data_IF_999264938833
#
_entry.id   IF_999264938833
#
_cell.length_a   1.000
_cell.length_b   1.000
_cell.length_c   1.000
_cell.angle_alpha   90.00
_cell.angle_beta   90.00
_cell.angle_gamma   90.00
#
_symmetry.space_group_name_H-M   'P 1'
#
loop_
_entity.id
_entity.type
_entity.pdbx_description
1 polymer ?
#
# COMPACT_ATOMS: atom_id res chain seq x y z
N UNK A 1 -17.09 43.78 39.58
CA UNK A 1 -17.97 43.50 40.39
C UNK A 1 -17.76 41.42 41.17
N UNK A 2 -16.51 41.55 41.57
CA UNK A 2 -16.47 40.37 42.36
C UNK A 2 -17.25 39.74 42.95
N UNK A 3 -17.40 38.25 43.10
CA UNK A 3 -17.75 37.37 44.61
C UNK A 3 -17.61 35.95 44.16
N UNK A 4 -16.07 35.37 44.17
CA UNK A 4 -16.07 34.45 45.38
C UNK A 4 -16.40 33.38 45.94
N UNK A 5 -16.12 32.19 45.96
CA UNK A 5 -15.89 31.33 46.43
C UNK A 5 -16.66 30.56 47.48
N UNK A 6 -16.89 28.92 47.19
CA UNK A 6 -16.28 28.61 48.61
C UNK A 6 -16.05 26.63 48.51
N UNK A 7 -14.99 26.41 48.91
CA UNK A 7 -15.01 24.86 49.59
C UNK A 7 -16.19 24.33 50.55
N UNK A 8 -16.15 23.10 50.98
CA UNK A 8 -16.52 22.46 51.92
C UNK A 8 -15.87 20.92 51.88
N UNK A 9 -15.14 20.67 52.46
CA UNK A 9 -14.84 18.87 53.24
C UNK A 9 -16.37 18.10 53.92
N UNK A 10 -16.31 17.15 54.01
CA UNK A 10 -16.72 16.35 55.11
C UNK A 10 -16.31 15.30 54.84
N UNK A 11 -15.58 14.64 56.09
CA UNK A 11 -15.41 13.44 56.87
C UNK A 11 -16.15 12.98 57.16
N UNK A 12 -15.11 11.71 57.44
CA UNK A 12 -15.77 10.82 58.43
C UNK A 12 -16.45 9.61 58.17
N UNK A 13 -15.93 7.85 58.16
CA UNK A 13 -15.75 7.39 59.90
C UNK A 13 -15.82 5.89 59.32
N UNK A 14 -14.40 5.27 59.78
CA UNK A 14 -14.12 3.71 60.04
C UNK A 14 -14.97 2.85 60.39
N UNK A 15 -14.62 1.70 60.23
CA UNK A 15 -14.63 0.61 60.37
C UNK A 15 -13.79 -0.67 60.54
N UNK A 16 -13.56 -1.29 61.43
CA UNK A 16 -12.41 -1.93 61.83
C UNK A 16 -12.61 -3.57 61.84
N UNK A 17 -12.40 -3.93 61.63
CA UNK A 17 -11.73 -5.96 61.69
C UNK A 17 -11.20 -6.91 60.93
N UNK A 18 -10.31 -7.30 62.06
CA UNK A 18 -9.69 -8.33 61.19
C UNK A 18 -8.30 -8.46 60.60
N UNK A 19 -7.07 -9.57 61.54
CA UNK A 19 -5.67 -9.78 61.90
C UNK A 19 -5.48 -10.78 60.74
N UNK A 20 -4.66 -11.37 60.29
CA UNK A 20 -3.84 -12.12 59.45
C UNK A 20 -2.45 -12.03 59.21
N UNK A 21 -1.53 -12.29 60.02
CA UNK A 21 -0.24 -12.07 59.64
C UNK A 21 0.11 -12.92 58.42
N UNK A 22 1.25 -12.73 57.44
CA UNK A 22 1.54 -13.25 56.75
C UNK A 22 3.01 -12.30 56.04
N UNK A 23 4.32 -12.62 56.94
CA UNK A 23 5.60 -12.34 56.11
C UNK A 23 5.61 -11.77 54.94
N UNK A 24 5.50 -11.15 53.82
CA UNK A 24 6.39 -11.16 52.78
C UNK A 24 7.44 -10.05 52.42
N UNK A 25 8.86 -10.08 52.30
CA UNK A 25 9.72 -9.70 52.40
C UNK A 25 9.93 -8.56 51.25
N UNK A 26 10.95 -7.42 51.05
CA UNK A 26 10.61 -6.36 50.25
C UNK A 26 11.79 -6.59 49.86
N UNK A 27 12.01 -6.90 48.54
CA UNK A 27 12.80 -7.49 47.54
C UNK A 27 12.74 -6.12 46.27
N UNK A 28 13.37 -5.09 46.30
CA UNK A 28 13.58 -4.35 44.97
C UNK A 28 14.48 -4.91 44.13
N UNK A 29 13.97 -5.45 43.43
CA UNK A 29 14.66 -5.65 41.56
C UNK A 29 14.61 -4.28 40.54
N UNK A 30 15.63 -4.44 40.49
CA UNK A 30 15.80 -3.23 39.48
C UNK A 30 16.23 -3.40 38.35
N UNK A 31 15.11 -3.43 37.13
CA UNK A 31 14.22 -3.50 36.36
C UNK A 31 15.43 -3.75 35.07
N UNK A 32 17.11 -4.69 35.18
CA UNK A 32 17.87 -4.05 34.41
C UNK A 32 18.58 -5.27 34.48
N UNK A 33 18.12 -6.42 35.49
CA UNK A 33 19.45 -7.64 35.34
C UNK A 33 18.78 -8.80 34.89
N UNK A 34 19.52 -9.36 33.93
CA UNK A 34 19.11 -10.59 32.82
C UNK A 34 19.28 -11.85 34.21
N UNK A 35 17.71 -12.29 33.91
CA UNK A 35 17.68 -13.63 34.45
C UNK A 35 17.00 -14.53 33.95
N UNK A 36 17.61 -16.07 33.37
CA UNK A 36 17.30 -16.73 32.73
C UNK A 36 16.18 -17.53 33.72
N UNK A 37 15.35 -18.16 32.40
CA UNK A 37 14.16 -19.32 33.47
C UNK A 37 12.73 -18.64 33.16
N UNK A 38 11.73 -19.15 32.21
CA UNK A 38 10.72 -20.00 32.19
C UNK A 38 9.36 -19.22 32.12
N UNK A 39 8.14 -19.26 31.19
CA UNK A 39 7.27 -19.34 30.87
C UNK A 39 6.39 -18.27 31.29
N UNK A 40 5.74 -17.72 29.98
CA UNK A 40 4.34 -17.40 29.89
C UNK A 40 4.08 -15.73 29.22
N UNK A 41 4.90 -15.23 28.58
CA UNK A 41 4.44 -14.10 27.77
C UNK A 41 3.64 -14.44 26.39
N UNK A 42 2.04 -14.16 25.94
CA UNK A 42 1.80 -14.49 24.42
C UNK A 42 1.74 -13.31 24.00
N UNK A 43 2.81 -13.14 23.34
CA UNK A 43 3.58 -12.56 22.06
C UNK A 43 2.72 -13.32 21.29
N UNK A 44 1.67 -13.01 20.45
CA UNK A 44 1.29 -12.97 18.98
C UNK A 44 2.06 -12.57 17.62
N UNK A 45 3.02 -13.09 17.73
CA UNK A 45 3.85 -13.31 16.53
C UNK A 45 4.55 -15.00 16.53
N UNK A 46 3.32 -15.33 15.69
CA UNK A 46 3.64 -16.87 15.41
C UNK A 46 4.73 -17.30 14.49
N UNK A 47 5.65 -17.64 14.96
CA UNK A 47 6.55 -17.85 14.17
C UNK A 47 6.06 -19.03 12.84
N UNK A 48 6.36 -18.48 11.59
CA UNK A 48 5.61 -19.03 9.99
C UNK A 48 6.48 -20.51 10.67
N UNK A 49 5.78 -21.26 10.05
CA UNK A 49 6.20 -22.81 10.19
C UNK A 49 7.36 -22.88 8.82
N UNK A 50 8.17 -23.85 9.53
CA UNK A 50 9.77 -24.01 8.91
C UNK A 50 9.84 -24.27 7.40
N UNK A 51 10.28 -23.41 6.47
CA UNK A 51 10.24 -23.77 5.06
C UNK A 51 8.70 -23.12 4.58
N UNK A 52 7.53 -22.15 5.08
CA UNK A 52 6.56 -21.39 4.74
C UNK A 52 7.11 -20.31 3.55
N UNK A 53 6.60 -20.15 2.51
CA UNK A 53 6.63 -18.60 1.56
C UNK A 53 6.32 -17.56 2.68
N UNK A 54 6.80 -16.52 2.71
CA UNK A 54 6.34 -15.23 3.14
C UNK A 54 6.03 -14.44 2.00
N UNK A 55 4.46 -14.09 2.22
CA UNK A 55 4.22 -13.43 1.11
C UNK A 55 3.71 -12.12 1.58
N UNK A 56 3.97 -10.76 1.57
CA UNK A 56 3.77 -9.20 1.37
C UNK A 56 2.80 -8.61 0.90
N UNK A 57 1.89 -7.66 1.82
CA UNK A 57 1.34 -6.72 0.67
C UNK A 57 1.66 -5.19 1.44
N UNK A 58 1.45 -4.02 0.35
CA UNK A 58 1.92 -2.95 0.64
C UNK A 58 0.15 -2.40 1.38
N UNK A 59 0.41 -1.50 2.20
CA UNK A 59 -0.86 -0.79 3.03
C UNK A 59 -2.04 -0.68 2.45
N UNK A 60 -2.39 -0.95 1.40
CA UNK A 60 -3.79 -0.94 0.41
C UNK A 60 -4.22 -1.93 -0.18
N UNK A 61 -5.59 -1.80 0.03
CA UNK A 61 -6.47 -3.22 -0.82
C UNK A 61 -6.11 -3.72 -1.73
N UNK A 62 -6.04 -2.86 -2.86
CA UNK A 62 -5.34 -3.83 -4.32
C UNK A 62 -4.43 -4.56 -4.16
N UNK A 63 -3.29 -4.20 -3.54
CA UNK A 63 -1.95 -4.77 -3.70
C UNK A 63 -2.23 -6.12 -2.81
N UNK A 64 -3.03 -5.93 -1.52
CA UNK A 64 -3.52 -7.11 -0.46
C UNK A 64 -4.32 -8.20 -1.54
N UNK A 65 -4.69 -7.93 -2.33
CA UNK A 65 -6.04 -8.96 -3.15
C UNK A 65 -4.79 -9.45 -4.15
N UNK A 66 -3.99 -8.73 -4.80
CA UNK A 66 -2.81 -9.53 -5.79
C UNK A 66 -2.31 -10.42 -4.53
N UNK A 67 -1.64 -9.79 -3.48
CA UNK A 67 -0.88 -10.77 -2.95
C UNK A 67 -1.83 -12.16 -1.91
N UNK A 68 -2.97 -12.39 -2.35
CA UNK A 68 -4.22 -13.12 -1.83
C UNK A 68 -3.84 -14.03 -3.02
N UNK A 69 -3.81 -13.64 -4.27
CA UNK A 69 -4.40 -14.19 -5.34
C UNK A 69 -2.81 -15.55 -5.67
N UNK A 70 -1.83 -14.75 -4.98
CA UNK A 70 -0.21 -15.44 -5.54
C UNK A 70 -0.47 -16.62 -3.88
N UNK A 71 -0.82 -16.21 -3.01
CA UNK A 71 -1.10 -17.05 -2.13
C UNK A 71 -2.01 -18.12 -1.87
N UNK A 72 -2.99 -18.10 -2.66
CA UNK A 72 -3.65 -19.26 -2.87
C UNK A 72 -3.89 -20.04 -3.77
N UNK A 73 -2.81 -19.68 -4.93
CA UNK A 73 -2.18 -20.66 -6.05
C UNK A 73 -1.01 -21.15 -5.78
N UNK A 74 -0.15 -20.41 -4.55
CA UNK A 74 1.14 -21.20 -4.40
C UNK A 74 0.29 -22.33 -3.39
N UNK A 75 -0.51 -22.55 -2.41
CA UNK A 75 -1.30 -23.23 -1.86
C UNK A 75 -1.35 -24.51 -2.28
N UNK A 76 -2.28 -23.73 -3.62
CA UNK A 76 -2.92 -25.15 -4.37
C UNK A 76 -1.58 -26.24 -4.41
N UNK A 77 -0.54 -24.91 -5.33
CA UNK A 77 0.62 -25.68 -5.82
C UNK A 77 1.45 -26.97 -4.53
N UNK A 78 0.47 -26.55 -3.55
CA UNK A 78 1.18 -27.62 -2.31
C UNK A 78 2.24 -26.89 -1.39
N UNK A 79 2.52 -25.81 -1.80
CA UNK A 79 3.18 -24.68 -0.73
C UNK A 79 2.82 -24.49 0.76
N UNK A 80 3.36 -24.33 1.29
CA UNK A 80 2.91 -23.92 2.72
C UNK A 80 3.08 -22.05 2.99
N UNK A 81 2.23 -21.17 2.78
CA UNK A 81 2.12 -19.42 2.74
C UNK A 81 2.20 -18.75 4.28
N UNK A 82 2.77 -17.80 4.45
CA UNK A 82 2.66 -16.57 5.71
C UNK A 82 1.97 -15.56 5.33
N UNK A 83 1.12 -15.42 5.86
CA UNK A 83 0.57 -14.01 4.99
C UNK A 83 0.81 -13.07 5.74
N UNK A 84 2.02 -11.97 5.14
CA UNK A 84 1.81 -10.62 5.81
C UNK A 84 1.90 -8.76 5.10
N UNK A 85 0.34 -8.70 5.47
CA UNK A 85 -0.34 -8.05 4.66
C UNK A 85 -0.26 -6.60 4.96
N UNK A 86 -0.52 -5.59 4.09
CA UNK A 86 -1.02 -3.97 4.97
C UNK A 86 0.32 -3.75 5.87
N UNK A 87 1.78 -4.18 5.34
CA UNK A 87 3.02 -3.76 6.03
C UNK A 87 3.39 -2.48 6.29
N UNK A 88 3.17 -1.37 4.99
CA UNK A 88 3.24 0.18 4.60
C UNK A 88 3.55 0.66 3.18
N UNK A 89 4.43 1.67 3.54
CA UNK A 89 4.90 1.71 2.07
C UNK A 89 6.32 1.40 1.75
N UNK A 90 6.73 1.90 0.50
CA UNK A 90 8.18 0.88 0.06
C UNK A 90 9.18 0.85 0.39
N UNK A 91 8.96 1.91 1.19
CA UNK A 91 10.44 2.17 2.47
C UNK A 91 10.31 1.57 3.65
N UNK A 92 9.41 0.75 3.95
CA UNK A 92 8.91 0.04 4.92
C UNK A 92 9.20 -1.65 4.81
N UNK A 93 8.87 -2.24 3.48
CA UNK A 93 8.85 -3.07 3.10
C UNK A 93 10.17 -3.91 2.52
N UNK A 94 10.27 -2.83 1.64
CA UNK A 94 11.91 -3.28 0.65
C UNK A 94 12.81 -3.91 1.62
N UNK A 95 13.32 -3.40 2.73
CA UNK A 95 14.79 -3.90 3.69
C UNK A 95 13.66 -5.35 3.87
N UNK A 96 12.53 -5.88 4.58
CA UNK A 96 12.10 -6.77 4.33
C UNK A 96 12.29 -8.33 3.84
N UNK A 97 11.98 -7.42 2.22
CA UNK A 97 12.50 -8.83 0.99
C UNK A 97 13.88 -8.82 0.67
N UNK A 98 14.53 -7.40 0.97
CA UNK A 98 16.21 -7.28 0.96
C UNK A 98 16.50 -8.58 1.89
N UNK A 99 16.27 -8.25 3.64
CA UNK A 99 16.77 -9.66 4.18
C UNK A 99 16.13 -10.85 3.83
N UNK A 100 15.25 -10.85 3.07
CA UNK A 100 14.95 -12.58 3.44
C UNK A 100 13.56 -13.17 4.41
N UNK A 101 13.21 -11.63 4.92
CA UNK A 101 12.26 -12.06 6.03
C UNK A 101 10.67 -12.02 4.80
N UNK A 102 10.70 -11.63 3.62
CA UNK A 102 9.17 -11.83 3.05
C UNK A 102 9.93 -12.34 1.69
N UNK A 103 9.23 -13.40 0.84
CA UNK A 103 9.73 -14.27 -0.12
C UNK A 103 8.88 -13.36 -1.65
N UNK A 104 7.80 -12.90 -1.26
CA UNK A 104 7.08 -12.29 -2.56
C UNK A 104 6.36 -11.34 -2.12
N UNK A 105 6.23 -10.07 -3.08
CA UNK A 105 5.60 -9.09 -2.94
C UNK A 105 4.97 -8.47 -4.42
N UNK A 106 4.00 -8.42 -4.39
CA UNK A 106 3.26 -7.65 -5.40
C UNK A 106 3.89 -6.52 -5.48
N UNK A 107 4.37 -5.49 -6.89
CA UNK A 107 4.80 -4.19 -6.85
C UNK A 107 4.23 -4.15 -8.27
N UNK A 108 4.70 -2.80 -8.70
CA UNK A 108 4.36 -2.03 -9.83
C UNK A 108 5.61 -1.47 -10.81
N UNK A 109 6.04 -1.89 -11.49
CA UNK A 109 7.53 -2.07 -12.64
C UNK A 109 7.76 -0.88 -12.61
N UNK A 110 7.25 0.66 -12.62
CA UNK A 110 7.65 2.18 -13.33
C UNK A 110 8.46 2.49 -11.65
N UNK A 111 7.34 2.37 -11.06
CA UNK A 111 7.22 2.98 -9.17
C UNK A 111 8.50 2.01 -8.63
N UNK A 112 8.77 0.78 -8.93
CA UNK A 112 9.95 -0.16 -8.23
C UNK A 112 11.14 0.02 -9.05
N UNK A 113 11.42 0.46 -9.96
CA UNK A 113 12.25 0.97 -10.96
C UNK A 113 13.03 2.09 -10.62
N UNK A 114 11.97 3.17 -10.13
CA UNK A 114 12.65 4.46 -9.53
C UNK A 114 12.91 4.53 -8.31
N UNK A 115 12.32 3.42 -7.22
CA UNK A 115 13.05 3.39 -6.42
C UNK A 115 14.77 2.72 -6.32
N UNK A 116 15.04 2.09 -7.20
CA UNK A 116 16.44 2.08 -7.43
C UNK A 116 17.10 3.06 -8.36
N UNK A 117 16.25 3.65 -9.11
CA UNK A 117 17.45 4.46 -10.27
C UNK A 117 15.91 5.51 -10.38
N UNK A 118 16.17 6.36 -9.63
CA UNK A 118 15.10 7.82 -9.39
C UNK A 118 15.20 8.57 -11.26
N UNK A 119 16.42 8.07 -11.71
CA UNK A 119 16.76 8.89 -13.32
C UNK A 119 16.17 8.05 -13.94
N UNK A 120 15.61 6.94 -14.13
CA UNK A 120 14.70 5.85 -15.18
C UNK A 120 13.84 6.34 -15.92
N UNK A 121 13.95 6.63 -16.98
CA UNK A 121 13.84 6.98 -18.33
C UNK A 121 13.30 5.50 -19.22
N UNK A 122 11.74 5.03 -19.19
CA UNK A 122 11.05 4.25 -20.29
C UNK A 122 10.10 4.61 -20.60
N UNK A 123 10.15 4.27 -22.26
CA UNK A 123 8.50 4.04 -22.79
C UNK A 123 7.48 3.16 -22.80
N UNK A 124 8.19 2.06 -22.71
CA UNK A 124 7.39 -0.07 -22.49
C UNK A 124 7.58 -0.57 -21.39
N UNK A 125 6.46 -0.99 -21.25
CA UNK A 125 7.05 -2.39 -19.68
C UNK A 125 7.69 -3.23 -19.70
N UNK A 126 8.01 -3.85 -21.28
CA UNK A 126 9.37 -4.92 -21.24
C UNK A 126 10.62 -4.15 -21.25
N UNK A 127 10.65 -2.33 -21.77
CA UNK A 127 11.87 -2.19 -21.42
C UNK A 127 11.83 -1.67 -19.87
N UNK A 128 11.08 -0.87 -19.11
CA UNK A 128 10.88 -1.17 -17.82
C UNK A 128 11.58 -2.29 -16.92
N UNK A 129 10.54 -3.60 -17.76
CA UNK A 129 10.34 -4.38 -17.02
C UNK A 129 12.13 -5.28 -16.85
N UNK A 130 12.97 -5.21 -18.13
CA UNK A 130 14.28 -5.38 -17.85
C UNK A 130 15.09 -4.48 -17.60
N UNK A 131 14.46 -3.28 -17.42
CA UNK A 131 15.87 -2.11 -16.71
C UNK A 131 15.40 -2.35 -15.06
N UNK A 132 14.34 -2.92 -14.30
CA UNK A 132 14.23 -3.29 -13.09
C UNK A 132 15.06 -4.35 -12.63
N UNK A 133 15.06 -5.75 -13.98
CA UNK A 133 15.28 -6.56 -13.39
C UNK A 133 17.14 -6.83 -12.98
N UNK A 134 17.62 -5.74 -13.78
CA UNK A 134 18.97 -5.06 -14.25
C UNK A 134 19.18 -4.35 -12.33
N UNK A 135 18.52 -3.66 -11.96
CA UNK A 135 18.51 -2.64 -10.61
C UNK A 135 18.77 -3.17 -9.48
N UNK A 136 17.27 -4.21 -9.53
CA UNK A 136 16.95 -5.23 -8.50
C UNK A 136 18.83 -5.56 -7.39
N UNK A 137 18.62 -6.23 -6.54
CA UNK A 137 19.90 -5.97 -5.40
C UNK A 137 19.71 -8.01 -5.76
N UNK A 138 21.14 -8.31 -5.50
CA UNK A 138 21.30 -9.97 -5.32
C UNK A 138 20.51 -10.58 -4.44
N UNK A 139 20.01 -11.48 -4.78
CA UNK A 139 18.77 -12.06 -4.21
C UNK A 139 17.32 -12.08 -4.14
N UNK A 140 17.14 -10.97 -5.14
CA UNK A 140 15.83 -10.96 -5.78
C UNK A 140 15.95 -10.48 -7.41
N UNK A 141 14.37 -11.18 -7.97
CA UNK A 141 14.33 -11.02 -9.22
C UNK A 141 12.64 -10.93 -9.22
N UNK A 142 12.81 -9.97 -10.29
CA UNK A 142 11.04 -9.95 -10.61
C UNK A 142 10.98 -11.13 -11.56
N UNK A 143 8.88 -11.39 -11.37
CA UNK A 143 8.78 -12.73 -12.49
C UNK A 143 7.94 -11.77 -13.58
N UNK A 144 7.50 -12.87 -14.38
CA UNK A 144 6.67 -11.83 -15.45
C UNK A 144 5.41 -10.97 -15.06
N UNK A 145 4.92 -9.60 -15.85
CA UNK A 145 4.08 -8.70 -15.10
C UNK A 145 2.74 -9.09 -16.00
N UNK A 146 2.02 -8.49 -15.56
CA UNK A 146 0.54 -8.27 -15.83
C UNK A 146 -0.15 -7.59 -16.83
N UNK A 147 -0.81 -7.98 -17.42
CA UNK A 147 -1.41 -6.84 -18.39
C UNK A 147 -1.96 -5.78 -17.51
N UNK A 148 -2.38 -6.04 -16.30
CA UNK A 148 -3.13 -5.20 -15.26
C UNK A 148 -2.31 -4.14 -15.16
N UNK A 149 -2.51 -2.92 -14.82
CA UNK A 149 -1.91 -1.52 -14.24
C UNK A 149 -2.55 -1.32 -12.90
N UNK A 150 -1.96 -0.84 -12.37
CA UNK A 150 -2.42 0.33 -10.96
C UNK A 150 -1.52 1.23 -11.10
N UNK A 151 -1.72 2.59 -11.95
CA UNK A 151 -1.08 3.96 -11.86
C UNK A 151 -1.22 4.91 -11.45
N UNK A 152 -0.52 6.19 -10.17
CA UNK A 152 -0.88 6.83 -9.96
C UNK A 152 -0.77 7.62 -10.91
N UNK A 153 -1.81 8.39 -10.90
CA UNK A 153 -2.63 9.61 -11.29
C UNK A 153 -2.37 11.08 -10.76
N UNK A 154 -2.97 12.22 -11.91
CA UNK A 154 -3.19 13.00 -12.16
C UNK A 154 -4.74 13.49 -12.31
N UNK A 155 -5.46 13.08 -11.09
CA UNK A 155 -7.31 12.93 -11.34
C UNK A 155 -7.51 14.13 -10.78
N UNK A 156 -8.68 14.52 -11.46
CA UNK A 156 -9.71 15.57 -11.08
C UNK A 156 -11.11 15.29 -11.29
N UNK A 157 -11.94 16.32 -10.71
CA UNK A 157 -13.38 16.24 -11.73
C UNK A 157 -13.58 16.63 -12.78
N UNK A 158 -14.62 16.17 -13.38
CA UNK A 158 -15.52 16.31 -14.52
C UNK A 158 -15.57 17.67 -14.91
N UNK A 159 -16.39 18.46 -13.67
CA UNK A 159 -16.22 19.86 -13.62
C UNK A 159 -15.00 20.81 -14.07
N UNK A 160 -14.09 20.00 -13.29
CA UNK A 160 -13.37 21.07 -13.04
C UNK A 160 -12.44 21.00 -14.53
N UNK A 161 -12.18 19.39 -15.04
CA UNK A 161 -11.88 19.27 -16.22
C UNK A 161 -12.30 20.00 -17.55
N UNK A 162 -13.49 20.19 -17.36
CA UNK A 162 -14.70 20.99 -18.47
C UNK A 162 -14.45 22.46 -18.32
N UNK A 163 -14.05 23.12 -17.09
CA UNK A 163 -13.80 24.40 -16.82
C UNK A 163 -12.50 25.40 -17.57
N UNK A 164 -11.69 24.46 -17.26
CA UNK A 164 -10.49 24.39 -17.84
C UNK A 164 -10.27 23.97 -18.82
N UNK A 165 -10.93 23.05 -19.34
CA UNK A 165 -10.57 22.42 -21.09
C UNK A 165 -9.21 21.22 -20.87
N UNK A 166 -9.34 20.56 -19.92
CA UNK A 166 -8.32 19.95 -19.10
C UNK A 166 -8.27 18.63 -19.77
N UNK A 167 -7.50 17.91 -20.45
CA UNK A 167 -7.26 16.71 -20.69
C UNK A 167 -6.17 15.87 -20.37
N UNK A 168 -4.97 16.49 -20.28
CA UNK A 168 -3.69 16.10 -20.10
C UNK A 168 -3.12 16.61 -19.09
N UNK A 169 -2.17 16.12 -18.41
CA UNK A 169 -1.48 16.95 -17.21
C UNK A 169 -0.53 18.48 -17.58
N UNK A 170 -0.58 18.75 -18.61
CA UNK A 170 0.51 19.99 -19.12
C UNK A 170 -0.60 20.38 -19.40
N UNK A 171 -2.11 20.38 -19.37
CA UNK A 171 -2.80 21.67 -19.73
C UNK A 171 -3.20 22.49 -18.42
N UNK A 172 -2.64 21.13 -17.36
CA UNK A 172 -2.47 22.63 -15.62
C UNK A 172 -2.09 23.67 -15.87
N UNK A 173 -1.13 23.72 -16.51
CA UNK A 173 0.06 25.14 -16.68
C UNK A 173 -0.37 26.25 -17.26
N UNK A 174 -1.68 25.77 -17.63
CA UNK A 174 -2.42 27.09 -18.24
C UNK A 174 -4.09 27.81 -17.51
N UNK A 175 -3.61 26.93 -16.19
CA UNK A 175 -4.98 27.42 -14.94
C UNK A 175 -4.37 28.20 -13.92
N UNK A 176 -5.26 29.54 -13.77
CA UNK A 176 -4.57 31.02 -13.42
C UNK A 176 -4.72 30.76 -11.77
N UNK A 177 -5.35 29.61 -10.75
CA UNK A 177 -5.14 29.34 -9.55
C UNK A 177 -4.03 28.13 -8.75
N UNK A 178 -4.09 28.38 -7.35
CA UNK A 178 -3.07 27.66 -6.55
C UNK A 178 -3.44 26.29 -7.01
N UNK A 179 -2.64 25.38 -7.39
CA UNK A 179 -3.31 23.78 -7.79
C UNK A 179 -2.70 23.53 -6.33
N UNK A 180 -3.71 21.88 -5.79
CA UNK A 180 -3.08 21.35 -5.23
C UNK A 180 -3.65 20.04 -5.41
N UNK A 181 -2.99 19.06 -5.03
CA UNK A 181 -3.06 17.73 -5.24
C UNK A 181 -3.41 16.76 -3.78
N UNK A 182 -4.51 16.46 -3.54
CA UNK A 182 -4.32 15.22 -2.40
C UNK A 182 -3.43 14.10 -2.65
N UNK A 183 -2.67 13.12 -2.00
CA UNK A 183 -2.16 11.93 -2.05
C UNK A 183 -1.28 11.89 -0.75
N UNK A 184 -0.34 10.70 -0.77
CA UNK A 184 0.30 10.26 0.22
C UNK A 184 1.47 11.45 0.33
N UNK A 185 2.18 11.42 1.60
CA UNK A 185 3.31 12.47 1.82
C UNK A 185 3.93 12.08 0.57
N UNK A 186 4.57 10.98 0.52
CA UNK A 186 6.06 10.84 0.04
C UNK A 186 5.71 11.27 -1.57
N UNK A 187 4.59 11.16 -2.33
CA UNK A 187 4.34 12.22 -3.67
C UNK A 187 4.92 13.16 -3.50
N UNK A 188 5.58 14.12 -2.72
CA UNK A 188 6.13 15.23 -2.43
C UNK A 188 7.52 15.10 -3.25
N UNK A 189 8.07 13.85 -3.12
CA UNK A 189 9.30 13.50 -3.48
C UNK A 189 9.64 12.44 -4.55
N UNK A 190 8.29 11.83 -4.88
CA UNK A 190 8.60 11.29 -6.09
C UNK A 190 9.02 11.67 -7.25
N UNK A 191 9.14 11.17 -8.33
CA UNK A 191 9.88 11.63 -9.49
C UNK A 191 8.65 12.25 -10.54
N UNK A 192 7.37 11.69 -10.25
CA UNK A 192 5.93 12.12 -10.84
C UNK A 192 5.37 13.32 -9.69
N UNK A 193 5.98 13.79 -8.92
CA UNK A 193 5.71 14.84 -7.81
C UNK A 193 5.58 15.95 -8.40
N UNK A 194 5.41 16.82 -7.21
CA UNK A 194 5.38 18.21 -7.96
C UNK A 194 6.75 18.93 -8.79
N UNK A 195 8.02 18.48 -8.30
CA UNK A 195 8.92 18.35 -9.01
C UNK A 195 9.04 18.20 -10.30
N UNK A 196 9.29 17.01 -10.60
CA UNK A 196 8.29 16.07 -11.86
C UNK A 196 7.29 16.47 -12.81
N UNK A 197 6.53 17.25 -12.05
CA UNK A 197 5.30 18.06 -12.74
C UNK A 197 5.78 19.10 -13.13
N UNK A 198 6.40 20.47 -12.66
CA UNK A 198 7.43 21.34 -12.97
C UNK A 198 8.30 21.34 -13.80
N UNK A 199 9.14 20.10 -13.78
CA UNK A 199 10.35 20.26 -14.68
C UNK A 199 9.71 19.64 -16.13
N UNK A 200 8.73 18.65 -16.13
CA UNK A 200 8.12 18.19 -17.70
C UNK A 200 7.01 18.83 -18.20
N UNK A 201 6.24 19.24 -17.23
CA UNK A 201 4.82 19.94 -17.54
C UNK A 201 4.91 21.31 -17.41
N UNK A 202 5.97 21.88 -16.39
CA UNK A 202 5.83 23.48 -16.17
C UNK A 202 4.81 23.99 -15.08
N UNK A 203 3.97 22.57 -14.90
CA UNK A 203 2.84 22.71 -13.94
C UNK A 203 3.53 22.72 -11.89
N UNK A 204 3.01 23.98 -11.54
CA UNK A 204 3.20 23.92 -10.23
C UNK A 204 2.31 23.77 -9.42
N UNK A 205 2.17 22.54 -8.50
CA UNK A 205 1.41 22.31 -8.00
C UNK A 205 1.90 21.49 -6.10
N UNK A 206 0.96 21.61 -5.07
CA UNK A 206 1.48 21.68 -3.80
C UNK A 206 0.53 20.27 -3.62
N UNK A 207 0.90 19.56 -2.80
CA UNK A 207 0.77 18.39 -2.12
C UNK A 207 -0.06 18.78 -0.68
N UNK A 208 -1.75 18.29 -0.50
CA UNK A 208 -1.67 18.12 0.66
C UNK A 208 -1.94 16.51 1.30
N UNK A 209 -1.51 16.20 1.98
CA UNK A 209 -1.30 15.15 2.49
C UNK A 209 -2.54 14.16 3.40
N UNK A 210 -3.01 12.89 2.43
CA UNK A 210 -3.73 12.14 2.84
C UNK A 210 -3.44 10.49 2.59
N UNK A 211 -3.25 10.17 3.94
CA UNK A 211 -2.22 8.73 4.10
C UNK A 211 -3.60 7.69 3.85
N UNK A 212 -4.44 7.36 2.74
CA UNK A 212 -5.09 6.05 2.37
C UNK A 212 -4.99 5.87 1.22
N UNK A 213 -3.42 5.80 0.22
CA UNK A 213 -2.93 5.69 -1.21
C UNK A 213 -4.13 5.60 -1.88
N UNK A 214 -4.59 6.82 -2.14
CA UNK A 214 -5.00 7.10 -3.02
C UNK A 214 -7.11 6.67 -2.99
N UNK A 215 -7.12 6.35 -1.40
CA UNK A 215 -8.22 5.73 -1.05
C UNK A 215 -9.33 6.88 -0.82
N UNK A 216 -10.55 6.06 0.14
CA UNK A 216 -11.65 7.06 -0.08
C UNK A 216 -11.76 8.77 0.78
N UNK A 217 -10.66 9.24 1.64
CA UNK A 217 -10.52 10.37 2.02
C UNK A 217 -9.77 10.84 1.03
N UNK A 218 -9.17 10.42 -0.03
CA UNK A 218 -8.47 11.03 -0.74
C UNK A 218 -9.15 11.56 -2.00
N UNK A 219 -10.39 10.65 -2.49
CA UNK A 219 -11.45 10.99 -3.32
C UNK A 219 -12.38 11.87 -2.65
N UNK A 220 -13.13 11.50 -1.56
CA UNK A 220 -13.72 12.56 -0.90
C UNK A 220 -12.89 13.89 -1.07
N UNK A 221 -12.17 14.41 -0.43
CA UNK A 221 -10.99 15.28 -0.71
C UNK A 221 -11.20 16.34 -2.16
N UNK A 222 -11.09 15.10 -3.02
CA UNK A 222 -11.31 15.74 -4.32
C UNK A 222 -12.92 16.12 -4.65
N UNK A 223 -13.60 15.68 -4.15
CA UNK A 223 -15.16 15.61 -4.09
C UNK A 223 -15.43 17.06 -3.62
N UNK A 224 -15.32 16.76 -2.74
CA UNK A 224 -15.93 18.30 -1.61
C UNK A 224 -15.01 19.32 -2.18
N UNK A 225 -14.11 19.25 -3.40
CA UNK A 225 -13.50 20.40 -3.79
C UNK A 225 -12.51 21.18 -2.91
N UNK A 226 -11.57 20.17 -1.72
CA UNK A 226 -11.22 20.03 -0.90
C UNK A 226 -9.47 21.30 -1.48
N UNK A 227 -9.56 20.34 -2.76
CA UNK A 227 -7.99 19.93 -3.69
C UNK A 227 -8.71 19.98 -5.33
N UNK A 228 -7.86 20.48 -6.23
CA UNK A 228 -8.50 20.56 -7.54
C UNK A 228 -7.89 19.03 -8.32
N UNK A 229 -6.66 18.35 -7.14
CA UNK A 229 -6.57 17.22 -8.13
C UNK A 229 -6.26 16.02 -6.89
N UNK A 230 -6.34 14.73 -7.44
CA UNK A 230 -5.67 13.36 -6.24
C UNK A 230 -5.31 12.95 -7.52
N UNK A 231 -4.24 11.70 -6.71
CA UNK A 231 -3.05 10.88 -6.65
C UNK A 231 -4.23 9.88 -6.29
N UNK A 232 -5.13 9.26 -6.97
CA UNK A 232 -6.17 8.26 -7.25
C UNK A 232 -5.70 7.08 -8.50
N UNK A 233 -5.39 5.75 -7.98
CA UNK A 233 -4.80 4.96 -8.73
C UNK A 233 -5.71 4.38 -9.58
N UNK A 234 -5.18 4.25 -10.82
CA UNK A 234 -6.13 3.83 -12.65
C UNK A 234 -6.79 2.70 -12.18
N UNK A 235 -6.94 1.57 -11.36
CA UNK A 235 -7.51 0.63 -10.83
C UNK A 235 -8.46 0.99 -9.76
N UNK A 236 -8.84 2.03 -9.10
CA UNK A 236 -9.81 2.71 -8.40
C UNK A 236 -11.35 2.40 -9.03
N UNK A 237 -11.76 1.51 -8.51
CA UNK A 237 -13.87 1.77 -8.86
C UNK A 237 -14.10 3.50 -9.13
N UNK A 238 -13.62 4.29 -7.68
CA UNK A 238 -13.99 5.57 -7.61
C UNK A 238 -14.15 6.43 -8.48
N UNK A 239 -13.47 6.55 -9.88
CA UNK A 239 -12.45 7.25 -11.03
C UNK A 239 -14.32 7.04 -11.34
N UNK A 240 -14.81 5.63 -11.84
CA UNK A 240 -16.22 5.69 -12.72
C UNK A 240 -17.14 6.36 -11.82
N UNK A 241 -17.31 5.39 -10.57
CA UNK A 241 -18.20 6.35 -10.17
C UNK A 241 -18.52 7.52 -9.19
N UNK A 242 -17.68 8.34 -9.56
CA UNK A 242 -17.89 9.46 -9.51
C UNK A 242 -17.29 10.19 -10.30
N UNK A 243 -17.60 10.16 -11.48
CA UNK A 243 -16.98 10.78 -13.12
C UNK A 243 -15.76 11.79 -13.12
N UNK A 244 -14.75 10.77 -12.32
CA UNK A 244 -13.57 11.73 -12.20
C UNK A 244 -12.63 11.04 -13.47
N UNK A 245 -11.26 12.31 -13.63
CA UNK A 245 -11.28 11.90 -14.81
C UNK A 245 -9.68 12.14 -14.35
N UNK A 246 -9.06 10.90 -15.19
CA UNK A 246 -7.70 11.21 -15.32
C UNK A 246 -6.92 11.86 -16.38
N UNK A 247 -6.31 12.65 -16.09
CA UNK A 247 -5.42 13.10 -16.52
C UNK A 247 -4.29 12.45 -17.67
N UNK A 248 -4.18 12.95 -19.25
CA UNK A 248 -3.49 12.33 -19.94
C UNK A 248 -1.84 12.39 -19.55
N UNK A 249 -0.86 11.76 -19.73
CA UNK A 249 0.55 11.97 -19.47
C UNK A 249 1.05 11.52 -20.83
N UNK A 250 1.42 11.94 -21.59
CA UNK A 250 1.87 11.96 -22.99
C UNK A 250 3.05 12.35 -23.21
N UNK A 251 4.15 12.45 -22.32
CA UNK A 251 5.45 12.75 -21.84
C UNK A 251 5.88 11.40 -20.78
N UNK A 252 4.81 10.37 -20.61
CA UNK A 252 5.20 9.51 -19.87
C UNK A 252 6.28 9.67 -18.51
N UNK A 253 5.48 10.69 -17.51
CA UNK A 253 6.65 10.82 -16.25
C UNK A 253 6.39 9.83 -15.22
N UNK A 254 5.02 9.32 -15.59
CA UNK A 254 4.88 7.99 -14.79
C UNK A 254 5.11 7.13 -15.30
N UNK A 255 6.26 6.81 -15.46
CA UNK A 255 6.74 4.93 -15.88
C UNK A 255 5.32 3.93 -15.92
N UNK A 256 5.34 2.82 -17.25
CA UNK A 256 4.66 2.20 -17.07
C UNK A 256 4.39 1.45 -15.30
N UNK A 257 3.06 1.02 -14.86
CA UNK A 257 2.97 0.54 -13.36
C UNK A 257 2.06 -0.87 -13.66
N UNK A 258 2.70 -1.80 -14.78
CA UNK A 258 2.45 -2.89 -14.79
C UNK A 258 2.46 -4.00 -13.29
N UNK A 259 1.78 -4.56 -12.71
CA UNK A 259 1.99 -5.70 -11.88
C UNK A 259 2.82 -6.86 -11.74
N UNK A 260 3.72 -6.35 -11.14
CA UNK A 260 4.76 -7.40 -10.97
C UNK A 260 5.34 -7.92 -9.92
N UNK A 261 5.29 -9.22 -9.54
CA UNK A 261 5.93 -9.90 -8.33
C UNK A 261 7.75 -9.47 -8.39
N UNK A 262 7.89 -9.07 -6.99
CA UNK A 262 9.19 -9.16 -6.46
C UNK A 262 9.53 -10.87 -5.99
N UNK A 263 10.19 -11.54 -6.08
CA UNK A 263 10.74 -12.54 -5.29
C UNK A 263 11.96 -12.86 -4.53
N UNK A 264 11.70 -13.52 -3.88
CA UNK A 264 13.40 -14.02 -3.28
C UNK A 264 13.98 -15.47 -3.76
N UNK A 265 15.34 -15.84 -3.60
CA UNK A 265 15.44 -17.24 -4.21
C UNK A 265 14.69 -18.38 -3.74
N UNK A 266 14.04 -18.56 -2.36
CA UNK A 266 13.46 -19.15 -2.20
C UNK A 266 12.40 -19.69 -3.23
N UNK A 267 12.09 -18.75 -3.99
CA UNK A 267 10.87 -19.16 -5.02
C UNK A 267 11.50 -19.82 -6.14
N UNK A 268 11.39 -21.34 -6.35
CA UNK A 268 11.82 -22.30 -7.10
C UNK A 268 10.73 -21.93 -8.32
N UNK A 269 10.97 -22.85 -9.55
CA UNK A 269 10.19 -22.43 -10.89
C UNK A 269 8.75 -23.18 -10.53
N UNK A 270 8.63 -24.20 -9.82
CA UNK A 270 7.05 -24.60 -9.58
C UNK A 270 6.14 -23.43 -9.26
N UNK A 271 6.89 -22.72 -8.29
CA UNK A 271 6.54 -21.74 -7.47
C UNK A 271 6.47 -20.38 -8.23
N UNK A 272 7.52 -20.18 -9.23
CA UNK A 272 6.84 -19.15 -10.21
C UNK A 272 5.99 -19.43 -11.47
N UNK A 273 6.09 -20.34 -11.66
CA UNK A 273 5.23 -20.91 -12.87
C UNK A 273 4.00 -20.85 -12.41
N UNK A 274 3.23 -20.93 -10.49
CA UNK A 274 1.90 -21.16 -10.48
C UNK A 274 1.80 -18.99 -10.05
N UNK A 275 2.43 -18.17 -9.78
CA UNK A 275 1.94 -16.96 -10.32
C UNK A 275 2.08 -16.32 -11.49
N UNK A 276 2.91 -17.04 -11.87
CA UNK A 276 3.03 -16.48 -13.40
C UNK A 276 1.76 -16.87 -14.27
N UNK A 277 1.36 -17.77 -13.98
CA UNK A 277 -0.35 -18.34 -14.27
C UNK A 277 -1.34 -17.22 -13.96
N UNK A 278 -1.29 -16.42 -12.57
CA UNK A 278 -2.16 -15.68 -12.42
C UNK A 278 -1.87 -14.27 -12.97
N UNK A 279 -0.65 -13.94 -13.43
CA UNK A 279 -0.44 -12.80 -14.14
C UNK A 279 -0.63 -12.46 -15.71
N UNK A 280 -0.48 -14.20 -16.44
CA UNK A 280 -1.29 -14.38 -17.44
C UNK A 280 -2.63 -13.90 -17.62
N UNK A 281 -3.70 -14.09 -17.01
CA UNK A 281 -4.79 -14.04 -16.48
C UNK A 281 -5.52 -12.55 -16.05
N UNK A 282 -4.35 -11.56 -15.61
CA UNK A 282 -4.91 -10.97 -14.63
C UNK A 282 -4.94 -9.50 -15.51
N UNK A 283 -6.10 -8.86 -16.21
CA UNK A 283 -5.89 -7.70 -17.06
C UNK A 283 -6.86 -7.03 -16.06
N UNK A 284 -6.51 -5.40 -16.81
CA UNK A 284 -6.68 -4.39 -16.26
C UNK A 284 -8.45 -4.37 -15.70
N UNK A 285 -8.89 -4.42 -16.68
CA UNK A 285 -10.69 -4.88 -15.75
C UNK A 285 -10.60 -5.57 -15.11
N UNK A 286 -10.23 -6.45 -15.00
CA UNK A 286 -10.18 -7.72 -14.05
C UNK A 286 -9.60 -6.89 -12.73
N UNK A 287 -8.80 -6.20 -12.68
CA UNK A 287 -8.13 -5.49 -11.19
C UNK A 287 -9.33 -4.62 -10.52
N UNK A 288 -9.48 -3.79 -11.93
CA UNK A 288 -11.04 -2.69 -11.79
C UNK A 288 -12.15 -3.42 -10.70
N UNK A 289 -12.49 -4.60 -11.44
CA UNK A 289 -13.39 -5.38 -10.86
C UNK A 289 -13.21 -6.12 -9.59
N UNK A 290 -12.30 -6.62 -9.43
CA UNK A 290 -11.49 -7.04 -7.89
C UNK A 290 -11.96 -6.18 -6.79
N UNK A 291 -11.23 -4.86 -7.21
CA UNK A 291 -11.05 -3.50 -6.62
C UNK A 291 -12.78 -3.03 -5.96
N UNK A 292 -13.48 -3.48 -6.88
CA UNK A 292 -14.90 -2.78 -7.02
C UNK A 292 -15.63 -3.66 -5.35
N UNK A 293 -15.05 -4.98 -5.97
CA UNK A 293 -15.31 -6.20 -4.46
C UNK A 293 -15.29 -5.65 -3.74
N UNK A 294 -14.06 -4.99 -3.38
CA UNK A 294 -13.74 -4.73 -2.00
C UNK A 294 -14.10 -3.57 -1.66
N UNK A 295 -13.99 -2.49 -2.18
CA UNK A 295 -14.72 -1.08 -1.48
C UNK A 295 -16.11 -1.13 -1.78
N UNK A 296 -16.64 -1.48 -2.63
CA UNK A 296 -18.11 -1.66 -3.16
C UNK A 296 -19.31 -2.71 -2.49
N UNK A 297 -18.54 -3.62 -2.57
CA UNK A 297 -18.92 -4.83 -2.01
C UNK A 297 -18.80 -5.37 -0.59
N UNK A 298 -17.41 -4.65 0.08
CA UNK A 298 -16.99 -4.70 1.29
C UNK A 298 -16.34 -6.18 1.28
N UNK A 299 -16.41 -7.34 -0.01
CA UNK A 299 -15.90 -8.80 0.68
C UNK A 299 -14.25 -8.78 0.95
N UNK A 300 -13.89 -9.63 1.50
CA UNK A 300 -12.42 -10.00 2.25
C UNK A 300 -11.20 -10.10 0.94
N UNK A 301 -9.95 -9.78 1.01
CA UNK A 301 -9.53 -10.29 -0.28
C UNK A 301 -9.00 -11.68 -0.39
N UNK A 302 -9.37 -12.53 0.44
CA UNK A 302 -9.61 -14.41 0.61
C UNK A 302 -10.77 -14.50 -0.53
N UNK A 303 -12.10 -14.12 0.25
CA UNK A 303 -13.19 -14.37 -0.79
C UNK A 303 -12.58 -13.72 -2.05
N UNK A 304 -12.39 -12.55 -2.44
CA UNK A 304 -12.60 -12.16 -4.21
C UNK A 304 -11.34 -12.84 -4.63
N UNK A 305 -10.54 -13.06 -4.25
CA UNK A 305 -9.25 -13.96 -5.19
C UNK A 305 -9.66 -15.19 -4.90
N UNK A 306 -10.37 -16.36 -4.09
CA UNK A 306 -11.08 -17.34 -4.11
C UNK A 306 -11.88 -17.37 -5.06
N UNK A 307 -12.63 -16.83 -5.48
CA UNK A 307 -13.61 -15.99 -6.46
C UNK A 307 -13.51 -16.36 -7.91
N UNK A 308 -12.15 -15.50 -8.10
CA UNK A 308 -11.46 -15.13 -9.40
C UNK A 308 -10.46 -16.40 -9.52
N UNK A 309 -9.75 -16.58 -8.94
CA UNK A 309 -9.04 -17.79 -8.93
C UNK A 309 -9.76 -19.30 -9.65
N UNK A 310 -10.81 -19.62 -8.86
CA UNK A 310 -11.78 -20.51 -9.19
C UNK A 310 -12.54 -19.78 -10.46
N UNK A 311 -13.29 -18.99 -11.18
CA UNK A 311 -13.47 -18.16 -12.67
C UNK A 311 -12.72 -18.52 -13.59
N UNK A 312 -11.23 -18.23 -12.99
CA UNK A 312 -10.10 -18.50 -14.28
C UNK A 312 -10.17 -19.87 -14.20
N UNK A 313 -10.05 -20.12 -13.28
CA UNK A 313 -9.78 -22.11 -13.43
C UNK A 313 -8.57 -22.31 -12.73
N UNK A 314 -7.49 -21.45 -11.93
CA UNK A 314 -6.52 -21.48 -11.51
C UNK A 314 -6.40 -22.25 -10.18
N UNK A 315 -7.68 -22.60 -9.54
CA UNK A 315 -7.70 -23.23 -8.38
C UNK A 315 -8.69 -24.21 -8.05
#
# INVERSE_FOLDING_TARGET
MSIHSTRRHLLGVLGAGGLALGAAACGSSDPFEEGDGGAGGSDGGGDAPAGALAIGSQAYYSNEIIAELFAQVLEKAGFTVDRQYQIGQREVYMPELESGALDVLPEYLGNLLQHYDSEAVSATPEEVHSALAEALPDGLRVLDFAEATDQDSYTTTADFASAHSLTAIGDLAGVDEDLTIAANSEFEVRPYGPDGAKEVYGVDVSVVPVEDSGGPLTVQALVDGDVQLADIYTSDPAIAENDLVVLEDPESMILPQNVVPVVSEKIDEAAADAIDAVLAELSADDLVELNRRSTVEQQSSADIASAWLSEKGLV
#
